data_IF_577880789513
#
_entry.id   IF_577880789513
#
_cell.length_a   1.000
_cell.length_b   1.000
_cell.length_c   1.000
_cell.angle_alpha   90.00
_cell.angle_beta   90.00
_cell.angle_gamma   90.00
#
_symmetry.space_group_name_H-M   'P 1'
#
loop_
_entity.id
_entity.type
_entity.pdbx_description
1 polymer ?
#
# COMPACT_ATOMS: atom_id res chain seq x y z
N UNK A 1 -67.89 22.86 -16.84
CA UNK A 1 -68.23 23.32 -14.85
C UNK A 1 -67.07 22.71 -13.98
N UNK A 2 -66.38 24.01 -13.35
CA UNK A 2 -65.50 23.80 -12.10
C UNK A 2 -64.22 23.81 -12.45
N UNK A 3 -63.62 24.89 -12.70
CA UNK A 3 -62.92 25.71 -11.90
C UNK A 3 -61.30 24.86 -10.87
N UNK A 4 -60.44 25.15 -10.81
CA UNK A 4 -59.34 25.86 -10.78
C UNK A 4 -58.73 26.04 -9.42
N UNK A 5 -57.27 25.44 -9.71
CA UNK A 5 -56.83 26.81 -8.41
C UNK A 5 -55.26 26.89 -8.64
N UNK A 6 -54.85 27.58 -8.54
CA UNK A 6 -53.67 28.36 -8.67
C UNK A 6 -52.85 28.06 -7.49
N UNK A 7 -52.05 26.93 -7.11
CA UNK A 7 -51.11 27.49 -6.02
C UNK A 7 -49.78 28.11 -6.75
N UNK A 8 -49.34 29.43 -6.94
CA UNK A 8 -48.27 30.14 -6.64
C UNK A 8 -47.23 29.67 -5.23
N UNK A 9 -46.23 29.41 -5.24
CA UNK A 9 -45.29 29.13 -4.19
C UNK A 9 -44.20 29.89 -4.10
N UNK A 10 -44.49 30.88 -3.45
CA UNK A 10 -43.59 31.90 -3.33
C UNK A 10 -42.34 31.13 -2.78
N UNK A 11 -41.34 31.88 -3.74
CA UNK A 11 -39.33 31.73 -3.30
C UNK A 11 -39.28 32.61 -2.66
N UNK A 12 -38.66 32.06 -1.29
CA UNK A 12 -37.71 32.44 -0.37
C UNK A 12 -36.59 32.69 -0.90
N UNK A 13 -36.15 33.38 -1.33
CA UNK A 13 -34.68 33.72 -1.51
C UNK A 13 -33.94 34.01 0.10
N UNK A 14 -33.66 33.34 0.75
CA UNK A 14 -32.50 33.14 1.87
C UNK A 14 -31.47 33.90 1.08
N UNK A 15 -30.89 35.10 1.29
CA UNK A 15 -29.52 35.66 0.99
C UNK A 15 -28.77 34.76 2.58
N UNK A 16 -28.11 34.11 2.31
CA UNK A 16 -26.77 34.34 3.45
C UNK A 16 -25.95 35.06 3.24
N UNK A 17 -25.97 36.10 4.60
CA UNK A 17 -24.95 37.17 4.67
C UNK A 17 -24.08 36.24 5.01
N UNK A 18 -22.63 35.90 4.53
CA UNK A 18 -21.58 35.58 5.41
C UNK A 18 -20.49 36.83 5.49
N UNK A 19 -21.27 36.61 7.28
CA UNK A 19 -20.34 38.16 8.21
C UNK A 19 -18.72 37.84 8.10
N UNK A 20 -18.09 38.38 7.26
CA UNK A 20 -16.88 38.81 7.81
C UNK A 20 -16.02 38.32 9.25
N UNK A 21 -14.90 37.64 9.50
CA UNK A 21 -14.10 37.56 10.38
C UNK A 21 -14.34 36.66 11.49
N UNK A 22 -13.96 35.50 10.87
CA UNK A 22 -13.04 34.40 11.42
C UNK A 22 -12.28 33.61 11.30
N UNK A 23 -10.79 34.25 11.50
CA UNK A 23 -9.60 33.70 11.00
C UNK A 23 -9.60 32.54 11.97
N UNK A 24 -9.70 31.16 11.82
CA UNK A 24 -9.71 29.96 12.06
C UNK A 24 -7.97 29.92 12.33
N UNK A 25 -7.55 30.59 13.50
CA UNK A 25 -5.96 30.42 13.71
C UNK A 25 -5.84 28.80 14.03
N UNK A 26 -5.67 28.30 12.41
CA UNK A 26 -5.20 26.69 12.89
C UNK A 26 -3.93 27.07 13.08
N UNK A 27 -3.44 26.65 14.64
CA UNK A 27 -2.03 26.62 15.34
C UNK A 27 -1.51 25.83 14.41
N UNK A 28 -0.37 26.22 13.75
CA UNK A 28 0.55 25.50 12.94
C UNK A 28 0.77 23.73 13.02
N UNK A 29 0.18 22.81 12.05
CA UNK A 29 -0.07 21.51 12.57
C UNK A 29 1.65 21.54 12.28
N UNK A 30 2.46 20.65 13.55
CA UNK A 30 3.44 20.31 13.70
C UNK A 30 3.55 19.71 11.91
N UNK A 31 4.61 20.11 11.04
CA UNK A 31 4.92 19.39 9.96
C UNK A 31 5.97 18.15 10.41
N UNK A 32 4.86 17.24 10.00
CA UNK A 32 5.90 15.64 9.80
C UNK A 32 6.81 15.41 8.55
N UNK A 33 7.92 15.80 9.50
CA UNK A 33 9.58 15.66 8.68
C UNK A 33 9.52 13.88 8.61
N UNK A 34 9.90 13.68 7.16
CA UNK A 34 10.80 12.30 7.50
C UNK A 34 12.03 12.28 7.60
N UNK A 35 12.65 13.30 7.84
CA UNK A 35 13.83 13.39 8.97
C UNK A 35 13.54 12.98 10.15
N UNK A 36 12.95 12.74 10.43
CA UNK A 36 12.10 12.32 12.37
C UNK A 36 12.39 10.79 12.42
N UNK A 37 13.55 10.38 13.17
CA UNK A 37 13.84 9.24 13.34
C UNK A 37 12.18 7.78 13.18
N UNK A 38 11.59 8.44 14.26
CA UNK A 38 10.41 7.73 14.54
C UNK A 38 9.56 7.70 13.08
N UNK A 39 9.44 9.33 12.85
CA UNK A 39 8.34 9.13 11.35
C UNK A 39 9.07 7.73 10.38
N UNK A 40 10.28 7.56 10.05
CA UNK A 40 11.41 7.15 9.37
C UNK A 40 10.99 5.07 9.84
N UNK A 41 10.82 5.25 11.06
CA UNK A 41 10.53 3.55 11.71
C UNK A 41 9.12 3.22 11.41
N UNK A 42 7.84 4.62 11.70
CA UNK A 42 6.53 4.12 10.76
C UNK A 42 6.03 3.69 9.70
N UNK A 43 7.15 4.10 8.71
CA UNK A 43 6.82 4.35 7.32
C UNK A 43 7.94 3.00 6.56
N UNK A 44 8.29 2.31 7.68
CA UNK A 44 9.28 1.14 7.29
C UNK A 44 8.05 -0.08 7.75
N UNK A 45 7.52 0.31 9.07
CA UNK A 45 6.69 -0.70 9.52
C UNK A 45 5.33 -0.74 9.04
N UNK A 46 5.17 0.46 8.31
CA UNK A 46 3.30 0.71 7.81
C UNK A 46 3.65 -0.52 6.25
N UNK A 47 5.14 0.01 5.18
CA UNK A 47 5.49 -0.91 4.13
C UNK A 47 5.52 -2.44 4.16
N UNK A 48 5.96 -2.75 5.32
CA UNK A 48 6.41 -4.55 5.76
C UNK A 48 5.04 -4.68 6.29
N UNK A 49 4.21 -4.02 7.00
CA UNK A 49 2.71 -4.33 7.41
C UNK A 49 1.81 -4.66 6.41
N UNK A 50 2.24 -3.66 5.17
CA UNK A 50 1.42 -4.15 3.58
C UNK A 50 1.70 -5.09 3.10
N UNK A 51 2.96 -5.56 3.15
CA UNK A 51 3.74 -6.61 2.31
C UNK A 51 2.83 -7.87 3.00
N UNK A 52 3.18 -7.87 4.02
CA UNK A 52 2.31 -9.07 5.50
C UNK A 52 1.00 -9.08 4.90
N UNK A 53 -0.06 -8.37 5.03
CA UNK A 53 -1.24 -8.43 4.41
C UNK A 53 -1.22 -8.77 3.07
N UNK A 54 -0.52 -7.86 2.36
CA UNK A 54 -0.66 -8.92 0.77
C UNK A 54 -0.27 -10.09 0.71
N UNK A 55 0.71 -10.57 1.78
CA UNK A 55 0.93 -11.89 1.57
C UNK A 55 -0.14 -13.23 2.12
N UNK A 56 -0.44 -12.91 3.11
CA UNK A 56 -1.78 -13.37 3.89
C UNK A 56 -3.01 -13.21 3.10
N UNK A 57 -3.20 -12.27 2.05
CA UNK A 57 -4.56 -12.09 0.65
C UNK A 57 -3.79 -13.64 -0.34
N UNK A 58 -2.53 -13.58 -0.54
CA UNK A 58 -2.00 -14.65 -1.16
C UNK A 58 -1.82 -15.61 -0.66
N UNK A 59 -2.05 -16.10 0.21
CA UNK A 59 -1.41 -17.45 0.75
C UNK A 59 -2.48 -18.30 0.69
N UNK A 60 -3.76 -17.71 1.24
CA UNK A 60 -5.19 -19.02 1.17
C UNK A 60 -5.46 -19.41 -0.34
N UNK A 61 -4.78 -18.71 -1.23
CA UNK A 61 -4.45 -19.17 -2.69
C UNK A 61 -4.02 -20.53 -3.28
N UNK A 62 -4.31 -21.55 -2.64
CA UNK A 62 -4.47 -23.04 -3.26
C UNK A 62 -5.37 -22.74 -4.64
N UNK A 63 -5.54 -23.72 -5.41
CA UNK A 63 -7.04 -23.62 -6.21
C UNK A 63 -7.81 -23.50 -6.16
N UNK A 64 -9.23 -22.84 -6.67
CA UNK A 64 -10.08 -22.94 -6.07
C UNK A 64 -11.03 -23.81 -6.19
N UNK A 65 -11.46 -24.51 -5.24
CA UNK A 65 -12.01 -26.31 -5.42
C UNK A 65 -13.30 -25.87 -5.93
N UNK A 66 -13.94 -24.77 -5.23
CA UNK A 66 -15.40 -24.51 -5.78
C UNK A 66 -15.65 -23.03 -5.98
N UNK A 67 -16.87 -22.65 -6.49
CA UNK A 67 -17.07 -21.78 -6.80
C UNK A 67 -17.19 -20.17 -5.78
N UNK A 68 -17.01 -20.77 -3.97
CA UNK A 68 -17.31 -19.73 -3.24
C UNK A 68 -15.53 -19.65 -3.26
N UNK A 69 -14.82 -19.90 -3.05
CA UNK A 69 -13.33 -19.88 -3.05
C UNK A 69 -12.93 -19.38 -4.26
N UNK A 70 -13.36 -19.28 -5.57
CA UNK A 70 -13.48 -18.40 -6.61
C UNK A 70 -13.50 -17.05 -6.32
N UNK A 71 -15.03 -17.15 -5.65
CA UNK A 71 -15.31 -15.45 -5.65
C UNK A 71 -14.14 -15.06 -4.46
N UNK A 72 -13.74 -15.62 -3.49
CA UNK A 72 -12.61 -15.72 -2.27
C UNK A 72 -11.63 -15.06 -3.11
N UNK A 73 -10.63 -15.78 -3.94
CA UNK A 73 -9.70 -15.88 -4.95
C UNK A 73 -9.47 -14.31 -5.75
N UNK A 74 -10.73 -14.14 -5.99
CA UNK A 74 -10.62 -13.35 -6.96
C UNK A 74 -11.16 -11.60 -5.83
N UNK A 75 -11.96 -11.36 -4.64
CA UNK A 75 -11.80 -10.48 -3.84
C UNK A 75 -10.57 -10.46 -3.22
N UNK A 76 -9.91 -11.19 -3.03
CA UNK A 76 -8.14 -10.84 -2.31
C UNK A 76 -7.32 -10.33 -3.51
N UNK A 77 -7.55 -11.22 -5.06
CA UNK A 77 -6.54 -10.27 -6.00
C UNK A 77 -7.24 -8.71 -6.10
N UNK A 78 -8.74 -8.47 -5.95
CA UNK A 78 -8.93 -6.82 -6.19
C UNK A 78 -8.55 -6.28 -4.83
N UNK A 79 -8.23 -6.64 -3.63
CA UNK A 79 -7.78 -6.06 -2.42
C UNK A 79 -6.42 -5.70 -2.86
N UNK A 80 -5.53 -6.80 -3.23
CA UNK A 80 -3.81 -6.68 -3.70
C UNK A 80 -3.69 -5.65 -4.66
N UNK A 81 -4.60 -5.43 -5.92
CA UNK A 81 -4.74 -4.48 -6.88
C UNK A 81 -5.06 -2.97 -6.41
N UNK A 82 -5.94 -2.53 -5.65
CA UNK A 82 -6.13 -1.60 -4.95
C UNK A 82 -5.12 -1.23 -3.65
N UNK A 83 -4.38 -2.44 -3.25
CA UNK A 83 -3.06 -1.55 -2.15
C UNK A 83 -1.80 -1.63 -2.89
N UNK A 84 -1.24 -1.93 -3.52
CA UNK A 84 0.30 -1.99 -4.34
C UNK A 84 0.34 -0.55 -4.91
N UNK A 85 -0.41 0.07 -5.40
CA UNK A 85 -0.07 1.74 -5.71
C UNK A 85 -0.17 2.98 -4.47
N UNK A 86 -0.16 2.34 -3.53
CA UNK A 86 -0.37 2.95 -2.08
C UNK A 86 1.25 2.82 -1.50
N UNK A 87 1.80 1.67 -2.02
CA UNK A 87 2.99 1.07 -1.66
C UNK A 87 3.98 2.57 -2.19
N UNK A 88 4.20 2.87 -3.18
CA UNK A 88 5.21 3.46 -4.02
C UNK A 88 5.52 4.85 -3.02
N UNK A 89 4.60 5.17 -2.27
CA UNK A 89 4.57 6.53 -0.94
C UNK A 89 5.10 5.52 0.32
N UNK A 90 5.24 5.04 0.47
CA UNK A 90 6.04 4.48 1.42
C UNK A 90 7.93 4.31 1.45
N UNK A 91 8.07 4.85 0.46
CA UNK A 91 9.74 4.76 0.11
C UNK A 91 10.63 6.47 -0.28
N UNK A 92 10.23 7.13 0.95
CA UNK A 92 10.69 8.25 1.12
C UNK A 92 12.03 8.26 1.22
N UNK A 93 12.87 9.34 0.33
CA UNK A 93 14.38 9.33 0.18
C UNK A 93 14.87 9.18 1.48
N UNK A 94 14.92 9.75 2.67
CA UNK A 94 14.94 9.69 3.72
C UNK A 94 15.01 8.33 4.30
N UNK A 95 14.04 6.88 3.74
CA UNK A 95 14.12 5.81 4.55
C UNK A 95 14.57 5.09 4.14
N UNK A 96 15.80 5.46 2.75
CA UNK A 96 16.98 4.53 2.41
C UNK A 96 18.61 4.77 3.23
N UNK A 97 18.73 3.53 3.54
CA UNK A 97 19.53 2.93 4.56
C UNK A 97 21.02 3.75 4.09
N UNK A 98 20.85 4.09 2.54
CA UNK A 98 22.32 5.05 1.68
C UNK A 98 21.76 6.51 2.23
N UNK A 99 20.76 7.16 2.95
CA UNK A 99 20.77 8.86 2.77
C UNK A 99 20.98 8.90 3.63
N UNK A 100 21.56 10.55 3.97
CA UNK A 100 22.62 11.22 4.95
C UNK A 100 21.71 11.25 6.25
N UNK A 101 20.55 11.49 6.08
CA UNK A 101 19.41 11.65 7.04
C UNK A 101 18.39 10.07 7.46
N UNK A 102 19.28 9.46 6.94
CA UNK A 102 18.88 8.13 7.65
C UNK A 102 19.32 7.53 8.98
N UNK A 103 17.89 7.76 9.90
CA UNK A 103 18.17 7.25 11.76
C UNK A 103 17.50 6.36 12.14
N UNK A 104 16.73 5.51 11.20
CA UNK A 104 15.81 4.67 12.11
C UNK A 104 16.54 3.26 12.55
N UNK A 105 16.59 3.18 13.79
CA UNK A 105 17.05 1.73 14.21
C UNK A 105 16.43 0.57 13.71
N UNK A 106 15.25 0.51 13.30
CA UNK A 106 14.43 -0.91 12.75
C UNK A 106 14.85 -0.98 11.53
N UNK A 107 14.82 -2.57 11.21
CA UNK A 107 15.55 -2.83 9.75
C UNK A 107 14.37 -3.18 9.12
N UNK A 108 15.04 -2.84 8.04
CA UNK A 108 14.59 -2.75 6.48
C UNK A 108 15.12 -3.84 5.65
N UNK A 109 14.29 -3.95 4.56
CA UNK A 109 14.61 -5.35 4.04
C UNK A 109 14.92 -5.09 2.12
N UNK A 110 14.53 -3.74 2.24
CA UNK A 110 14.33 -2.80 1.20
C UNK A 110 15.85 -2.01 0.90
N UNK A 111 16.25 -2.68 -0.51
CA UNK A 111 17.70 -2.46 -0.80
C UNK A 111 17.59 -0.75 -1.08
N UNK A 112 18.84 -0.85 -1.71
CA UNK A 112 19.25 0.66 -1.73
C UNK A 112 18.92 1.37 -3.50
N UNK A 113 19.06 0.30 -4.16
CA UNK A 113 18.47 0.25 -5.81
C UNK A 113 17.28 0.94 -5.95
N UNK A 114 15.98 1.00 -4.81
CA UNK A 114 14.85 1.25 -5.05
C UNK A 114 14.93 2.63 -5.32
N UNK A 115 15.81 3.42 -4.27
CA UNK A 115 15.70 4.85 -4.57
C UNK A 115 16.36 5.46 -5.92
N UNK A 116 17.54 4.22 -6.20
CA UNK A 116 18.59 4.61 -7.78
C UNK A 116 17.30 4.82 -9.09
N UNK A 117 16.93 3.59 -8.35
CA UNK A 117 15.89 2.92 -9.69
C UNK A 117 14.37 3.50 -9.72
N UNK A 118 14.26 4.41 -9.05
CA UNK A 118 12.77 4.40 -8.65
C UNK A 118 11.48 4.27 -9.97
N UNK A 119 11.84 4.95 -10.92
CA UNK A 119 10.80 4.25 -12.02
C UNK A 119 10.81 3.30 -12.59
N UNK A 120 11.93 2.01 -12.58
CA UNK A 120 11.79 0.45 -12.89
C UNK A 120 10.85 0.03 -11.78
N UNK A 121 11.61 0.43 -10.16
CA UNK A 121 10.43 -0.36 -9.04
C UNK A 121 9.38 0.16 -9.16
N UNK A 122 8.71 1.69 -9.80
CA UNK A 122 7.30 1.75 -9.75
C UNK A 122 6.65 0.82 -11.17
N UNK A 123 7.20 0.17 -12.11
CA UNK A 123 6.69 -0.48 -13.26
C UNK A 123 6.43 -1.72 -12.72
N UNK A 124 7.14 -2.31 -11.76
CA UNK A 124 7.13 -3.53 -10.86
C UNK A 124 5.49 -3.11 -10.51
N UNK A 125 6.03 -2.27 -9.56
CA UNK A 125 4.09 -2.17 -9.01
C UNK A 125 3.02 -1.92 -9.91
N UNK A 126 3.15 -1.81 -11.19
CA UNK A 126 2.00 -1.24 -12.18
C UNK A 126 2.39 -2.81 -12.79
N UNK A 127 3.10 -3.77 -13.14
CA UNK A 127 3.40 -4.78 -13.38
C UNK A 127 2.40 -5.95 -12.58
N UNK A 128 2.78 -6.03 -11.73
CA UNK A 128 2.18 -6.51 -10.23
C UNK A 128 0.32 -6.55 -9.97
N UNK A 129 0.21 -4.90 -10.21
CA UNK A 129 -1.19 -4.75 -10.33
C UNK A 129 -2.21 -4.86 -11.28
N UNK A 130 -1.60 -4.83 -12.58
CA UNK A 130 -2.40 -5.48 -13.89
C UNK A 130 -2.58 -7.20 -13.89
N UNK A 131 -1.52 -7.57 -12.81
CA UNK A 131 -1.74 -9.04 -12.91
C UNK A 131 -2.66 -9.52 -11.69
N UNK A 132 -2.81 -9.04 -10.99
CA UNK A 132 -3.72 -8.66 -9.63
C UNK A 132 -4.91 -8.45 -10.59
N UNK A 133 -5.20 -7.37 -11.38
CA UNK A 133 -6.95 -7.19 -11.52
C UNK A 133 -7.05 -8.12 -12.73
N UNK A 134 -6.06 -9.11 -13.50
CA UNK A 134 -6.20 -9.94 -14.42
C UNK A 134 -7.07 -10.99 -13.62
N UNK A 135 -6.32 -11.41 -12.58
CA UNK A 135 -7.07 -12.25 -11.60
C UNK A 135 -8.79 -11.79 -10.87
N UNK A 136 -8.45 -11.10 -10.47
CA UNK A 136 -9.44 -10.57 -10.39
C UNK A 136 -11.20 -10.12 -10.85
N UNK A 137 -10.57 -9.68 -12.22
CA UNK A 137 -11.52 -9.94 -13.33
C UNK A 137 -11.78 -11.06 -14.09
N UNK A 138 -11.49 -12.40 -13.81
CA UNK A 138 -11.49 -13.74 -14.84
C UNK A 138 -12.63 -13.82 -14.39
N UNK A 139 -13.18 -14.52 -15.49
CA UNK A 139 -14.28 -14.97 -15.88
C UNK A 139 -14.81 -16.39 -16.05
N UNK A 140 -13.53 -16.97 -16.71
CA UNK A 140 -13.40 -18.58 -16.22
C UNK A 140 -12.45 -18.99 -15.68
N UNK A 141 -13.40 -19.87 -14.55
CA UNK A 141 -12.26 -20.34 -13.24
C UNK A 141 -11.41 -21.68 -13.95
N UNK A 142 -10.98 -22.01 -15.11
CA UNK A 142 -9.96 -23.05 -15.70
C UNK A 142 -8.73 -21.83 -15.88
N UNK A 143 -8.69 -20.68 -15.39
CA UNK A 143 -7.92 -19.66 -15.90
C UNK A 143 -7.34 -19.28 -14.71
N UNK A 144 -7.94 -19.51 -13.48
CA UNK A 144 -7.52 -18.98 -11.99
C UNK A 144 -6.49 -19.19 -11.96
N UNK A 145 -5.83 -20.94 -11.81
CA UNK A 145 -4.50 -20.92 -11.10
C UNK A 145 -3.67 -20.74 -12.44
N UNK A 146 -3.07 -20.43 -13.42
CA UNK A 146 -2.48 -19.76 -14.33
C UNK A 146 -2.47 -18.11 -13.64
N UNK A 147 -3.40 -17.37 -13.56
CA UNK A 147 -3.20 -16.14 -13.30
C UNK A 147 -3.01 -15.64 -11.63
N UNK A 148 -3.51 -16.59 -11.14
CA UNK A 148 -2.26 -16.74 -9.66
C UNK A 148 -1.04 -17.05 -9.65
N UNK A 149 -0.68 -18.09 -9.83
CA UNK A 149 0.66 -18.23 -10.61
C UNK A 149 1.44 -17.18 -11.30
N UNK A 150 0.99 -16.45 -12.15
CA UNK A 150 1.34 -15.01 -13.15
C UNK A 150 1.70 -14.24 -11.81
N UNK A 151 0.28 -13.53 -10.73
CA UNK A 151 0.41 -12.97 -10.20
C UNK A 151 1.08 -12.77 -8.94
N UNK A 152 2.14 -14.06 -8.56
CA UNK A 152 3.01 -14.60 -7.65
C UNK A 152 4.10 -14.45 -8.60
N UNK A 153 4.52 -14.79 -10.24
CA UNK A 153 5.33 -14.75 -10.10
C UNK A 153 5.94 -13.00 -10.54
N UNK A 154 5.03 -11.88 -10.59
CA UNK A 154 5.67 -10.97 -10.34
C UNK A 154 5.87 -10.10 -9.28
N UNK A 155 5.20 -10.53 -8.05
CA UNK A 155 5.44 -10.28 -6.62
C UNK A 155 7.34 -11.22 -6.85
N UNK A 156 7.64 -12.03 -6.98
CA UNK A 156 8.71 -12.44 -6.70
C UNK A 156 9.89 -12.07 -7.52
N UNK A 157 9.17 -11.64 -8.94
CA UNK A 157 10.20 -10.67 -9.42
C UNK A 157 10.88 -9.33 -9.17
N UNK A 158 9.53 -8.45 -8.53
CA UNK A 158 10.00 -7.62 -7.70
C UNK A 158 10.82 -7.39 -6.64
N UNK A 159 10.87 -9.25 -6.04
CA UNK A 159 11.23 -8.95 -4.55
C UNK A 159 12.69 -8.97 -4.70
N UNK A 160 12.99 -10.16 -5.93
CA UNK A 160 14.61 -10.28 -6.22
C UNK A 160 15.69 -9.39 -6.48
N UNK A 161 14.61 -8.02 -7.18
CA UNK A 161 15.10 -7.05 -7.61
C UNK A 161 14.95 -6.18 -6.64
N UNK A 162 14.38 -5.81 -5.63
CA UNK A 162 14.83 -4.75 -4.51
C UNK A 162 14.77 -4.73 -3.10
N UNK A 163 14.18 -6.29 -2.54
CA UNK A 163 14.53 -6.85 -1.10
C UNK A 163 15.58 -7.96 -0.98
N UNK A 164 16.33 -7.45 0.25
CA UNK A 164 17.34 -8.28 0.23
C UNK A 164 16.70 -9.82 1.26
N UNK A 165 17.36 -10.64 1.03
CA UNK A 165 16.96 -12.06 1.14
C UNK A 165 16.21 -11.94 3.41
N UNK A 166 15.31 -12.45 3.31
CA UNK A 166 14.77 -12.47 4.57
C UNK A 166 16.16 -13.34 5.47
N UNK A 167 16.62 -12.57 6.46
CA UNK A 167 17.19 -13.48 7.28
C UNK A 167 16.35 -13.62 8.83
N UNK A 168 16.46 -14.71 9.16
CA UNK A 168 15.21 -15.11 10.20
C UNK A 168 16.58 -14.26 11.60
N UNK A 169 15.79 -13.76 12.51
CA UNK A 169 16.59 -13.49 13.73
C UNK A 169 17.25 -14.89 14.32
N UNK A 170 16.90 -15.77 13.86
CA UNK A 170 17.58 -17.34 14.39
C UNK A 170 18.29 -17.47 13.77
N UNK A 171 19.01 -16.74 12.65
CA UNK A 171 20.15 -17.61 11.76
C UNK A 171 20.96 -15.84 12.11
N UNK A 172 20.87 -15.09 12.61
CA UNK A 172 21.42 -13.61 13.00
C UNK A 172 23.27 -14.88 14.21
N UNK A 173 24.35 -14.54 13.32
CA UNK A 173 25.46 -15.37 14.03
C UNK A 173 25.55 -14.59 15.99
N UNK A 174 25.17 -15.67 16.81
CA UNK A 174 24.99 -15.83 18.10
C UNK A 174 25.93 -14.86 18.52
N UNK A 175 26.16 -13.37 18.92
CA UNK A 175 27.48 -13.04 19.39
C UNK A 175 28.11 -13.60 20.47
N UNK A 176 29.27 -14.39 19.87
CA UNK A 176 30.20 -14.77 20.90
C UNK A 176 30.21 -13.80 22.45
N UNK A 177 30.41 -14.64 23.47
CA UNK A 177 30.59 -13.90 24.27
C UNK A 177 31.65 -12.71 24.13
N UNK A 178 32.00 -11.62 24.09
CA UNK A 178 33.08 -10.61 23.88
C UNK A 178 34.12 -11.23 24.98
N UNK A 179 35.12 -11.77 24.30
CA UNK A 179 36.21 -12.19 24.74
C UNK A 179 37.14 -11.56 26.13
N UNK A 180 36.99 -12.14 26.78
CA UNK A 180 37.67 -11.72 27.95
C UNK A 180 39.47 -11.52 27.59
N UNK A 181 39.98 -10.18 27.07
CA UNK A 181 41.55 -10.03 27.46
C UNK A 181 41.60 -9.30 28.49
#
# INVERSE_FOLDING_TARGET
>A
MRLGKHLQAAGASAVLVFGAGGVLDTAPGKEISTADPKIQEEIILARQGLMEGLYELLNDGESPENSTEATAMQANAEAVAASLPALKFLFPPETSPQHPNYKSSYPTYALPIIWEEFDRFSQYLVATTDAAHALANATDPARFPDLARRLLAECEACHAAFRAPYQSPLDAPVAGPAGAR
#
